data_IF_897742535193
#
_entry.id   IF_897742535193
#
_cell.length_a   1.000
_cell.length_b   1.000
_cell.length_c   1.000
_cell.angle_alpha   90.00
_cell.angle_beta   90.00
_cell.angle_gamma   90.00
#
_symmetry.space_group_name_H-M   'P 1'
#
loop_
_entity.id
_entity.type
_entity.pdbx_description
1 polymer ?
#
# COMPACT_ATOMS: atom_id res chain seq x y z
N UNK A 1 22.94 -15.52 5.30
CA UNK A 1 21.85 -14.59 4.18
C UNK A 1 21.37 -13.14 4.95
N UNK A 2 21.28 -12.08 4.30
CA UNK A 2 21.22 -10.63 4.83
C UNK A 2 19.44 -10.60 4.91
N UNK A 3 18.44 -10.71 5.85
CA UNK A 3 17.00 -10.42 5.77
C UNK A 3 16.75 -9.06 4.37
N UNK A 4 15.79 -9.54 3.75
CA UNK A 4 15.20 -8.20 2.96
C UNK A 4 14.60 -7.39 3.51
N UNK A 5 14.14 -6.37 3.18
CA UNK A 5 13.66 -5.49 3.67
C UNK A 5 12.64 -4.57 2.70
N UNK A 6 11.50 -3.97 3.05
CA UNK A 6 10.48 -3.36 2.42
C UNK A 6 10.48 -1.74 3.44
N UNK A 7 10.75 -1.00 3.11
CA UNK A 7 11.32 0.46 3.15
C UNK A 7 10.60 1.22 4.18
N UNK A 8 10.99 1.81 5.23
CA UNK A 8 10.28 2.39 6.26
C UNK A 8 9.89 3.83 6.22
N UNK A 9 9.68 4.52 4.80
CA UNK A 9 9.30 5.43 5.16
C UNK A 9 7.61 6.10 4.22
N UNK A 10 7.47 7.29 4.71
CA UNK A 10 6.21 7.57 3.90
C UNK A 10 6.42 8.84 3.07
N UNK A 11 6.37 8.39 1.45
CA UNK A 11 6.68 9.39 1.43
C UNK A 11 5.11 10.52 0.70
N UNK A 12 4.75 11.44 1.90
CA UNK A 12 4.43 12.94 1.65
C UNK A 12 5.84 13.28 2.01
N UNK A 13 5.89 14.79 1.56
CA UNK A 13 6.87 16.09 1.66
C UNK A 13 7.49 15.82 2.95
N UNK A 14 8.17 14.86 2.74
CA UNK A 14 9.32 14.35 4.02
C UNK A 14 10.00 15.60 5.11
N UNK A 15 9.99 16.58 4.38
CA UNK A 15 10.25 18.10 4.58
C UNK A 15 9.91 18.79 5.09
N UNK A 16 8.22 18.56 4.82
CA UNK A 16 6.93 19.74 4.97
C UNK A 16 6.38 19.34 6.25
N UNK A 17 6.50 17.90 7.22
CA UNK A 17 5.61 17.69 8.17
C UNK A 17 5.80 17.19 9.06
N UNK A 18 5.88 17.63 10.32
CA UNK A 18 6.17 17.42 11.91
C UNK A 18 6.36 15.78 12.16
N UNK A 19 5.22 15.03 11.71
CA UNK A 19 4.91 13.62 11.30
C UNK A 19 5.55 12.77 10.79
N UNK A 20 6.69 13.26 9.52
CA UNK A 20 7.66 12.68 8.80
C UNK A 20 8.29 11.30 9.76
N UNK A 21 8.64 11.42 10.84
CA UNK A 21 9.29 10.17 11.54
C UNK A 21 8.40 9.84 12.12
N UNK A 22 7.28 9.36 11.90
CA UNK A 22 6.04 8.61 12.40
C UNK A 22 6.38 6.93 12.10
N UNK A 23 6.81 5.90 12.96
CA UNK A 23 6.97 4.71 12.38
C UNK A 23 5.84 3.89 12.11
N UNK A 24 5.98 3.12 11.00
CA UNK A 24 4.92 2.06 10.98
C UNK A 24 5.15 0.85 11.80
N UNK A 25 4.07 0.74 13.08
CA UNK A 25 3.85 0.22 14.06
C UNK A 25 3.65 -1.33 13.68
N UNK A 26 3.48 -1.55 12.63
CA UNK A 26 3.17 -2.75 12.41
C UNK A 26 2.34 -3.23 10.97
N UNK A 27 1.57 -4.50 10.71
CA UNK A 27 0.64 -4.66 9.86
C UNK A 27 -0.50 -5.40 10.42
N UNK A 28 -1.49 -4.37 9.30
CA UNK A 28 -2.91 -4.96 9.12
C UNK A 28 -3.11 -6.34 9.36
N UNK A 29 -4.19 -7.42 9.74
CA UNK A 29 -4.21 -8.64 9.51
C UNK A 29 -5.84 -8.47 9.09
N UNK A 30 -6.60 -7.54 9.82
CA UNK A 30 -7.93 -7.80 9.29
C UNK A 30 -8.52 -6.07 8.54
N UNK A 31 -9.35 -7.07 7.45
CA UNK A 31 -9.77 -6.29 6.45
C UNK A 31 -11.09 -6.10 6.58
N UNK A 32 -11.96 -4.79 6.77
CA UNK A 32 -13.27 -4.48 6.86
C UNK A 32 -14.08 -3.38 5.32
N UNK A 33 -14.87 -3.60 4.86
CA UNK A 33 -15.51 -2.57 4.19
C UNK A 33 -15.94 -1.43 4.65
N UNK A 34 -15.19 -0.47 4.30
CA UNK A 34 -15.48 1.46 5.15
C UNK A 34 -14.51 1.37 5.66
N UNK A 35 -13.28 0.51 5.61
CA UNK A 35 -11.83 0.76 6.79
C UNK A 35 -11.37 1.99 6.34
N UNK A 36 -11.11 3.03 6.27
CA UNK A 36 -10.28 4.17 6.09
C UNK A 36 -8.53 3.62 5.72
N UNK A 37 -8.37 4.30 4.65
CA UNK A 37 -6.97 3.53 4.65
C UNK A 37 -6.03 4.54 3.41
N UNK A 38 -4.47 5.21 3.71
CA UNK A 38 -4.33 6.03 2.28
C UNK A 38 -2.94 4.82 2.19
N UNK A 39 -2.80 5.57 1.00
CA UNK A 39 -1.54 4.62 -0.06
C UNK A 39 -0.60 6.39 0.01
N UNK A 40 0.85 5.73 -0.23
CA UNK A 40 1.87 6.84 -0.83
C UNK A 40 2.87 6.28 -1.11
N UNK A 41 2.36 6.93 -2.81
CA UNK A 41 2.64 6.53 -4.09
C UNK A 41 3.65 7.86 -4.92
N UNK A 42 4.36 7.37 -5.58
CA UNK A 42 5.64 8.39 -5.92
C UNK A 42 4.99 9.61 -7.55
N UNK A 43 3.76 9.50 -7.97
CA UNK A 43 2.96 10.12 -8.50
C UNK A 43 2.44 11.50 -8.00
N UNK A 44 1.65 10.34 -7.49
CA UNK A 44 -0.20 11.32 -6.88
C UNK A 44 0.17 11.58 -5.15
N UNK A 45 1.33 11.15 -4.38
CA UNK A 45 1.39 11.70 -3.22
C UNK A 45 1.30 10.51 -2.44
N UNK A 46 0.24 11.38 -1.38
CA UNK A 46 -0.36 10.08 -0.36
C UNK A 46 -2.20 10.54 -0.91
N UNK A 47 -2.94 9.36 -0.91
CA UNK A 47 -4.10 9.83 -1.56
C UNK A 47 -4.84 8.70 -0.63
N UNK A 48 -6.24 8.93 -0.22
CA UNK A 48 -6.83 8.20 1.36
C UNK A 48 -8.37 7.68 0.42
N UNK A 49 -8.75 6.95 1.10
CA UNK A 49 -10.12 5.86 0.61
C UNK A 49 -10.86 5.14 2.06
N UNK A 50 -11.89 4.69 0.97
CA UNK A 50 -12.35 3.78 2.36
C UNK A 50 -12.07 2.10 0.85
N UNK A 51 -12.28 1.09 2.12
CA UNK A 51 -12.14 -0.23 1.35
C UNK A 51 -12.95 -0.18 0.84
N UNK A 52 -13.43 -0.56 -0.11
CA UNK A 52 -15.01 -0.70 -0.60
C UNK A 52 -15.08 -2.75 -0.58
N UNK A 53 -14.17 -3.19 -0.61
CA UNK A 53 -14.26 -4.79 -1.01
C UNK A 53 -13.23 -5.22 -0.38
N UNK A 54 -13.05 -6.45 0.29
CA UNK A 54 -12.23 -7.49 0.73
C UNK A 54 -11.80 -8.37 0.02
N UNK A 55 -12.57 -8.69 -1.55
CA UNK A 55 -12.51 -9.73 -2.67
C UNK A 55 -12.50 -8.97 -3.67
N UNK A 56 -12.00 -8.19 -4.17
CA UNK A 56 -12.64 -7.80 -5.54
C UNK A 56 -12.68 -8.08 -6.92
N UNK A 57 -10.85 -8.71 -6.81
CA UNK A 57 -10.78 -9.06 -8.38
C UNK A 57 -9.68 -9.96 -7.96
N UNK A 58 -9.09 -11.18 -9.16
CA UNK A 58 -8.10 -11.70 -9.16
C UNK A 58 -7.26 -11.27 -10.80
N UNK A 59 -6.10 -10.67 -10.98
CA UNK A 59 -5.80 -10.20 -11.88
C UNK A 59 -4.44 -11.39 -12.34
N UNK A 60 -4.13 -12.01 -13.27
CA UNK A 60 -3.32 -12.33 -13.73
C UNK A 60 -2.65 -11.35 -14.71
N UNK A 61 -1.23 -11.40 -14.01
CA UNK A 61 -0.23 -10.49 -14.95
C UNK A 61 0.03 -11.50 -16.19
N UNK A 62 -0.38 -11.17 -17.03
CA UNK A 62 0.40 -11.87 -18.34
C UNK A 62 2.22 -12.47 -18.26
N UNK A 63 2.57 -13.12 -17.87
CA UNK A 63 3.65 -13.48 -17.71
C UNK A 63 3.94 -13.21 -16.55
N UNK A 64 3.49 -13.52 -15.18
CA UNK A 64 3.96 -12.98 -13.78
C UNK A 64 3.92 -14.36 -13.29
N UNK A 65 5.47 -15.35 -13.22
CA UNK A 65 5.54 -16.50 -12.58
C UNK A 65 5.05 -16.84 -11.18
N UNK A 66 4.59 -15.61 -10.48
CA UNK A 66 3.47 -16.03 -9.78
C UNK A 66 2.22 -15.85 -9.27
N UNK A 67 1.63 -15.74 -10.34
CA UNK A 67 0.48 -15.95 -10.72
C UNK A 67 -0.56 -15.25 -10.24
N UNK A 68 -1.88 -15.62 -10.02
CA UNK A 68 -3.26 -14.40 -10.36
C UNK A 68 -3.44 -13.64 -8.84
N UNK A 69 -3.18 -12.46 -9.00
CA UNK A 69 -2.94 -11.61 -7.62
C UNK A 69 -4.64 -11.22 -6.98
N UNK A 70 -4.62 -11.55 -5.83
CA UNK A 70 -6.10 -11.42 -4.98
C UNK A 70 -6.10 -10.12 -4.54
N UNK A 71 -6.55 -8.79 -5.50
CA UNK A 71 -7.06 -7.28 -5.47
C UNK A 71 -8.36 -6.82 -4.82
N UNK A 72 -8.20 -5.78 -3.21
CA UNK A 72 -8.91 -5.17 -3.11
C UNK A 72 -8.99 -4.00 -3.34
N UNK A 73 -10.19 -3.48 -2.96
CA UNK A 73 -10.51 -2.25 -4.12
C UNK A 73 -10.73 -1.12 -2.84
N UNK A 74 -10.25 0.51 -3.17
CA UNK A 74 -9.85 1.55 -2.09
C UNK A 74 -10.72 2.27 -3.17
N UNK A 75 -12.45 3.33 -2.80
CA UNK A 75 -12.59 4.06 -3.38
C UNK A 75 -12.27 5.51 -2.83
N UNK A 76 -12.09 6.32 -3.64
CA UNK A 76 -11.24 7.70 -2.90
C UNK A 76 -12.01 8.42 -2.15
N UNK A 77 -11.45 9.15 -1.17
CA UNK A 77 -12.25 10.10 -0.22
C UNK A 77 -12.22 11.59 -1.42
N UNK A 78 -13.53 11.42 -1.86
CA UNK A 78 -13.67 12.82 -2.45
C UNK A 78 -13.29 13.91 -1.94
N UNK A 79 -13.87 13.84 -0.67
CA UNK A 79 -13.88 15.31 0.37
C UNK A 79 -12.76 15.92 0.54
N UNK A 80 -11.06 15.27 0.14
CA UNK A 80 -10.24 15.56 0.28
C UNK A 80 -9.75 16.84 -1.30
N UNK A 81 -10.70 17.22 -1.92
CA UNK A 81 -10.00 17.79 -3.38
C UNK A 81 -9.23 16.98 -4.32
N UNK A 82 -8.46 15.70 -3.85
CA UNK A 82 -7.97 15.12 -4.55
C UNK A 82 -9.09 14.78 -5.60
N UNK A 83 -8.62 14.24 -6.50
CA UNK A 83 -9.71 13.58 -7.70
C UNK A 83 -9.44 12.37 -8.14
N UNK A 84 -8.23 12.07 -8.44
CA UNK A 84 -7.74 10.95 -8.30
C UNK A 84 -6.96 9.92 -7.58
N UNK A 85 -7.67 8.95 -7.06
CA UNK A 85 -6.54 8.16 -5.91
C UNK A 85 -5.70 7.91 -6.47
N UNK A 86 -5.17 6.95 -7.88
CA UNK A 86 -3.45 6.55 -8.01
C UNK A 86 -3.19 7.38 -9.43
N UNK A 87 -1.85 7.05 -9.95
CA UNK A 87 -1.64 6.79 -11.41
C UNK A 87 -0.54 6.52 -11.41
N UNK A 88 0.20 6.27 -13.01
CA UNK A 88 1.01 5.24 -13.57
C UNK A 88 2.63 5.90 -12.62
N UNK A 89 3.18 4.96 -12.08
CA UNK A 89 4.51 5.43 -11.32
C UNK A 89 4.20 5.06 -9.62
N UNK A 90 2.41 5.30 -8.98
CA UNK A 90 2.10 4.60 -7.79
C UNK A 90 2.42 3.11 -7.51
N UNK A 91 2.71 2.18 -8.66
CA UNK A 91 2.37 0.86 -8.22
C UNK A 91 3.47 -0.14 -7.61
N UNK A 92 3.68 -0.25 -6.65
CA UNK A 92 4.36 -0.29 -5.48
C UNK A 92 4.61 -0.12 -4.21
N UNK A 93 4.08 1.34 -4.09
CA UNK A 93 3.37 2.12 -2.80
C UNK A 93 2.69 1.54 -1.62
N UNK A 94 3.14 1.31 -0.30
CA UNK A 94 2.36 1.26 0.37
C UNK A 94 1.24 1.54 0.71
N UNK A 95 0.13 0.58 1.59
CA UNK A 95 -1.30 0.87 1.52
C UNK A 95 -1.40 0.97 3.02
N UNK A 96 -1.67 1.68 3.48
CA UNK A 96 -1.61 1.35 4.79
C UNK A 96 -2.87 2.66 6.18
N UNK A 97 -2.94 2.13 7.48
CA UNK A 97 -4.03 3.18 8.23
C UNK A 97 -3.38 4.44 8.39
N UNK A 98 -3.86 5.85 8.51
CA UNK A 98 -2.75 6.76 8.87
C UNK A 98 -2.95 6.99 9.99
N UNK A 99 -4.10 6.24 11.01
CA UNK A 99 -4.32 6.47 12.21
C UNK A 99 -3.94 5.57 13.34
N UNK A 100 -3.50 4.55 13.06
CA UNK A 100 -2.81 2.84 13.31
C UNK A 100 -1.87 3.23 13.11
N UNK A 101 -1.27 3.38 12.11
CA UNK A 101 0.51 3.52 11.57
C UNK A 101 0.58 1.92 11.05
N UNK A 102 -0.55 1.34 10.88
CA UNK A 102 -0.08 -0.11 10.44
C UNK A 102 -0.22 -0.23 8.73
N UNK A 103 0.69 -0.99 7.84
CA UNK A 103 0.93 -1.15 7.27
C UNK A 103 -0.43 -2.38 6.65
N UNK A 104 -1.42 -2.44 5.94
CA UNK A 104 -2.47 -3.63 5.02
C UNK A 104 -2.19 -3.68 3.51
N UNK A 105 -1.24 -3.11 3.04
CA UNK A 105 -1.12 -3.93 1.34
C UNK A 105 -0.29 -3.26 0.72
N UNK A 106 0.36 -3.82 -0.85
CA UNK A 106 0.83 -2.96 -1.81
C UNK A 106 0.22 -2.60 -2.90
N UNK A 107 -0.04 -1.27 -3.36
CA UNK A 107 -0.81 -1.10 -4.41
C UNK A 107 -0.28 -1.25 -6.03
N UNK A 108 -1.28 -1.89 -5.97
CA UNK A 108 -0.78 -2.75 -7.22
C UNK A 108 -0.99 -2.05 -8.52
N UNK A 109 -2.11 -1.25 -8.57
CA UNK A 109 -2.87 0.06 -9.85
C UNK A 109 -4.08 0.38 -9.71
N UNK A 110 -4.66 1.32 -10.26
CA UNK A 110 -5.66 1.93 -10.12
C UNK A 110 -6.95 1.36 -11.47
N UNK A 111 -8.37 1.88 -11.29
CA UNK A 111 -9.05 1.51 -11.81
C UNK A 111 -10.05 2.93 -11.85
N UNK A 112 -10.78 3.29 -13.29
CA UNK A 112 -11.40 4.23 -13.66
C UNK A 112 -12.97 3.61 -13.77
N UNK A 113 -13.90 4.41 -13.86
CA UNK A 113 -15.53 3.23 -14.03
C UNK A 113 -15.16 3.91 -15.72
N UNK A 114 -15.03 5.15 -15.96
CA UNK A 114 -14.80 5.70 -17.32
C UNK A 114 -13.92 5.10 -18.21
N UNK A 115 -13.01 4.27 -17.87
CA UNK A 115 -11.72 3.98 -18.66
C UNK A 115 -10.39 4.83 -18.95
N UNK A 116 -11.01 6.40 -18.06
CA UNK A 116 -9.51 7.43 -17.91
C UNK A 116 -8.67 7.27 -17.42
N UNK A 117 -7.67 7.56 -17.97
CA UNK A 117 -6.13 7.46 -17.47
C UNK A 117 -6.15 8.18 -16.09
N UNK A 118 -6.51 8.31 -15.51
CA UNK A 118 -6.92 9.07 -14.26
C UNK A 118 -7.56 7.95 -12.93
N UNK A 119 -6.85 6.82 -12.19
CA UNK A 119 -7.84 6.09 -11.69
C UNK A 119 -8.76 6.85 -10.22
N UNK A 120 -9.88 7.03 -10.44
CA UNK A 120 -10.83 7.25 -8.71
C UNK A 120 -10.61 6.16 -8.18
N UNK A 121 -10.22 5.06 -8.56
CA UNK A 121 -10.36 3.69 -7.72
C UNK A 121 -8.57 3.41 -7.30
N UNK A 122 -8.22 2.67 -6.13
CA UNK A 122 -7.61 2.30 -6.09
C UNK A 122 -7.25 0.86 -5.59
N UNK A 123 -6.35 -0.19 -6.25
CA UNK A 123 -6.04 -1.33 -6.68
C UNK A 123 -4.97 -1.99 -5.40
N UNK A 124 -5.05 -3.22 -4.42
CA UNK A 124 -3.96 -3.51 -3.99
C UNK A 124 -3.93 -4.77 -3.33
N UNK A 125 -2.75 -5.19 -3.39
CA UNK A 125 -2.52 -7.08 -2.70
C UNK A 125 -2.74 -6.69 -1.32
N UNK A 126 -2.79 -7.65 -0.43
CA UNK A 126 -3.12 -7.88 1.02
C UNK A 126 -1.35 -8.16 1.40
N UNK A 127 -1.01 -6.96 2.72
CA UNK A 127 0.68 -7.32 2.88
C UNK A 127 0.88 -8.64 3.57
N UNK A 128 -0.30 -9.54 3.82
CA UNK A 128 -0.06 -10.84 4.71
C UNK A 128 -0.10 -11.76 3.45
N UNK A 129 -0.55 -11.62 2.20
CA UNK A 129 -0.17 -12.11 1.11
C UNK A 129 0.76 -12.42 0.96
N UNK A 130 1.48 -11.17 0.46
CA UNK A 130 2.81 -10.68 -0.11
C UNK A 130 3.74 -11.65 1.32
N UNK A 131 3.81 -11.39 2.49
CA UNK A 131 4.55 -11.91 3.12
C UNK A 131 4.44 -13.55 3.59
N UNK A 132 3.89 -14.20 3.11
CA UNK A 132 3.30 -15.36 2.92
C UNK A 132 3.95 -16.14 1.45
N UNK A 133 3.99 -15.55 0.75
CA UNK A 133 4.40 -15.92 -0.29
C UNK A 133 6.39 -15.70 -0.63
N UNK A 134 6.49 -15.06 -0.30
CA UNK A 134 8.23 -14.22 0.11
C UNK A 134 8.58 -15.20 1.33
N UNK A 135 8.18 -15.49 1.86
CA UNK A 135 8.45 -16.35 3.24
C UNK A 135 8.81 -17.65 2.38
N UNK A 136 9.81 -18.42 3.69
CA UNK A 136 10.03 -19.52 2.89
C UNK A 136 10.47 -20.21 4.84
N UNK A 137 10.41 -21.68 4.77
CA UNK A 137 10.21 -22.22 6.07
C UNK A 137 11.62 -21.51 6.72
N UNK A 138 12.73 -21.91 6.00
CA UNK A 138 13.79 -20.94 6.61
C UNK A 138 14.50 -19.76 6.86
N UNK A 139 13.46 -18.36 6.15
CA UNK A 139 13.23 -18.00 6.00
C UNK A 139 12.45 -16.80 5.91
N UNK A 140 11.88 -16.15 7.10
CA UNK A 140 9.96 -15.35 6.85
C UNK A 140 10.59 -13.65 6.53
N UNK A 141 9.90 -13.61 5.57
CA UNK A 141 9.43 -12.12 4.90
C UNK A 141 8.96 -11.14 5.97
N UNK A 142 9.53 -10.61 6.51
CA UNK A 142 8.84 -9.53 7.48
C UNK A 142 9.06 -7.78 7.48
N UNK A 143 8.45 -7.02 7.86
CA UNK A 143 8.34 -5.82 7.59
C UNK A 143 9.42 -4.95 8.44
N UNK A 144 10.69 -4.33 7.71
CA UNK A 144 11.47 -4.10 8.76
C UNK A 144 10.77 -2.88 10.12
N UNK A 145 10.63 -3.42 11.10
CA UNK A 145 10.10 -2.32 12.00
C UNK A 145 11.28 -2.23 12.84
N UNK A 146 11.58 -0.82 13.32
CA UNK A 146 12.99 -0.64 13.92
C UNK A 146 12.82 0.41 14.54
N UNK A 147 12.85 0.22 15.88
CA UNK A 147 13.04 1.06 17.51
C UNK A 147 13.88 1.99 17.49
N UNK A 148 15.23 2.06 16.60
CA UNK A 148 16.04 3.02 15.86
C UNK A 148 15.94 3.22 15.25
N UNK A 149 15.96 4.92 15.20
CA UNK A 149 16.62 6.04 14.14
C UNK A 149 18.01 5.63 13.66
N UNK A 150 18.28 4.35 12.51
CA UNK A 150 19.29 3.91 12.15
C UNK A 150 19.72 5.43 10.64
N UNK A 151 20.48 6.50 10.81
CA UNK A 151 20.05 7.23 10.19
C UNK A 151 21.91 6.67 9.59
N UNK A 152 21.75 6.05 8.23
CA UNK A 152 22.70 6.24 7.33
C UNK A 152 23.71 7.01 6.67
N UNK A 153 24.53 7.74 7.56
CA UNK A 153 25.25 8.63 6.73
C UNK A 153 25.54 8.32 4.99
#
# INVERSE_FOLDING_TARGET
>A
MSPRYVTNYFYWHAEDNDDYDKRIEGIGTYYYSGMYLCKSGNTTGVTCGYLESTSYKYVDYAGDQYGSQKLLKINNDNNTGILNYSSGGDSGAIVFDPYAFLIYGIHSGGESPDGSTNPTYGLFTKITDVMNMYSTPSASFSIYISDTNVRFD
#
